data_IF_342238601150
#
_entry.id   IF_342238601150
#
_cell.length_a   1.000
_cell.length_b   1.000
_cell.length_c   1.000
_cell.angle_alpha   90.00
_cell.angle_beta   90.00
_cell.angle_gamma   90.00
#
_symmetry.space_group_name_H-M   'P 1'
#
loop_
_entity.id
_entity.type
_entity.pdbx_description
1 polymer ?
#
# COMPACT_ATOMS: atom_id res chain seq x y z
N UNK A 1 -13.36 -22.38 8.50
CA UNK A 1 -14.23 -20.77 8.50
C UNK A 1 -14.88 -20.89 7.56
N UNK A 2 -16.27 -20.01 7.52
CA UNK A 2 -17.05 -19.96 6.84
C UNK A 2 -16.42 -19.13 5.59
N UNK A 3 -16.55 -19.60 3.92
CA UNK A 3 -16.40 -19.40 2.90
C UNK A 3 -17.31 -17.56 2.80
N UNK A 4 -16.38 -16.87 2.27
CA UNK A 4 -17.22 -15.57 2.24
C UNK A 4 -17.97 -15.84 0.78
N UNK A 5 -19.09 -15.30 1.10
CA UNK A 5 -20.30 -15.04 -0.40
C UNK A 5 -19.81 -14.26 -1.36
N UNK A 6 -19.71 -14.61 -2.58
CA UNK A 6 -19.54 -13.37 -4.16
C UNK A 6 -20.31 -11.99 -2.99
N UNK A 7 -21.33 -11.96 -3.18
CA UNK A 7 -22.18 -10.95 -2.71
C UNK A 7 -22.02 -10.50 -1.59
N UNK A 8 -21.73 -11.01 -0.40
CA UNK A 8 -21.31 -10.37 1.14
C UNK A 8 -20.84 -9.00 0.89
N UNK A 9 -21.03 -8.39 2.04
CA UNK A 9 -19.84 -7.47 2.07
C UNK A 9 -18.94 -7.58 2.71
N UNK A 10 -17.56 -6.89 1.62
CA UNK A 10 -16.51 -7.61 1.59
C UNK A 10 -15.69 -7.38 2.92
N UNK A 11 -14.80 -8.66 3.83
CA UNK A 11 -13.83 -8.64 4.62
C UNK A 11 -13.11 -7.26 5.07
N UNK A 12 -12.92 -6.82 3.69
CA UNK A 12 -11.83 -5.88 4.11
C UNK A 12 -12.85 -4.26 4.47
N UNK A 13 -13.62 -4.50 4.69
CA UNK A 13 -14.81 -3.37 5.54
C UNK A 13 -15.31 -2.27 4.78
N UNK A 14 -14.96 -2.28 3.15
CA UNK A 14 -15.30 -0.98 1.92
C UNK A 14 -16.67 -1.14 2.02
N UNK A 15 -17.74 -1.86 2.67
CA UNK A 15 -19.24 -1.84 2.80
C UNK A 15 -19.78 -2.40 1.47
N UNK A 16 -18.81 -2.70 0.20
CA UNK A 16 -18.92 -3.33 -1.27
C UNK A 16 -19.08 -4.87 -0.69
N UNK A 17 -20.04 -4.97 -1.71
CA UNK A 17 -20.37 -6.68 -2.40
C UNK A 17 -18.34 -6.88 -2.58
N UNK A 18 -18.18 -8.48 -2.00
CA UNK A 18 -16.56 -9.27 -1.58
C UNK A 18 -17.03 -9.49 -3.51
N UNK A 19 -17.39 -9.18 -4.48
CA UNK A 19 -16.87 -9.47 -5.59
C UNK A 19 -16.50 -8.39 -6.74
N UNK A 20 -17.12 -6.90 -6.19
CA UNK A 20 -16.51 -5.55 -6.26
C UNK A 20 -15.54 -4.92 -5.31
N UNK A 21 -15.31 -5.55 -4.24
CA UNK A 21 -14.04 -5.08 -3.46
C UNK A 21 -12.84 -6.02 -3.46
N UNK A 22 -12.69 -7.15 -2.78
CA UNK A 22 -11.59 -8.05 -2.18
C UNK A 22 -11.48 -8.93 -3.47
N UNK A 23 -12.33 -9.73 -4.39
CA UNK A 23 -12.25 -10.75 -5.02
C UNK A 23 -11.50 -10.26 -6.41
N UNK A 24 -12.23 -9.29 -7.16
CA UNK A 24 -11.04 -8.76 -8.32
C UNK A 24 -10.09 -8.54 -7.64
N UNK A 25 -9.51 -8.08 -6.44
CA UNK A 25 -7.94 -8.33 -6.85
C UNK A 25 -6.86 -9.48 -6.99
N UNK A 26 -8.00 -10.68 -7.04
CA UNK A 26 -7.02 -12.40 -8.14
C UNK A 26 -7.44 -12.01 -9.67
N UNK A 27 -8.82 -11.33 -9.92
CA UNK A 27 -8.97 -10.93 -11.50
C UNK A 27 -8.32 -10.44 -12.01
N UNK A 28 -6.93 -9.57 -12.13
CA UNK A 28 -5.95 -9.26 -12.52
C UNK A 28 -5.96 -9.70 -13.99
N UNK A 29 -5.79 -8.47 -15.22
CA UNK A 29 -5.53 -9.03 -16.52
C UNK A 29 -4.13 -8.94 -16.44
N UNK A 30 -3.15 -8.73 -16.03
CA UNK A 30 -1.96 -8.74 -15.34
C UNK A 30 -1.30 -9.90 -15.74
N UNK A 31 -1.84 -11.21 -15.70
CA UNK A 31 -1.33 -12.72 -15.84
C UNK A 31 -1.51 -12.31 -17.82
N UNK A 32 -2.41 -12.53 -17.87
CA UNK A 32 -2.57 -12.92 -19.61
C UNK A 32 -1.47 -11.59 -20.18
N UNK A 33 -1.49 -10.16 -19.52
CA UNK A 33 -0.74 -9.16 -20.29
C UNK A 33 0.72 -9.21 -19.80
N UNK A 34 1.29 -9.93 -19.15
CA UNK A 34 2.47 -10.07 -18.50
C UNK A 34 3.27 -11.58 -19.83
N UNK A 35 1.73 -12.35 -19.97
CA UNK A 35 2.29 -13.31 -21.04
C UNK A 35 2.20 -13.09 -22.32
N UNK A 36 1.26 -11.87 -22.85
CA UNK A 36 1.70 -11.46 -24.30
C UNK A 36 2.78 -10.44 -24.35
N UNK A 37 3.46 -9.70 -23.45
CA UNK A 37 4.67 -9.08 -23.15
C UNK A 37 6.04 -9.82 -23.68
N UNK A 38 5.76 -10.81 -22.55
CA UNK A 38 6.73 -11.91 -22.64
C UNK A 38 6.54 -12.59 -24.22
N UNK A 39 5.38 -12.98 -24.67
CA UNK A 39 5.63 -13.55 -25.77
C UNK A 39 5.69 -12.58 -26.89
N UNK A 40 5.68 -11.52 -27.26
CA UNK A 40 6.09 -10.59 -28.20
C UNK A 40 7.81 -10.19 -28.05
N UNK A 41 8.33 -10.36 -26.77
CA UNK A 41 9.67 -10.31 -27.07
C UNK A 41 10.30 -11.64 -27.36
N UNK A 42 9.77 -12.91 -26.89
CA UNK A 42 9.67 -14.19 -27.30
C UNK A 42 9.55 -13.95 -28.98
N UNK A 43 8.64 -13.41 -29.47
CA UNK A 43 8.70 -13.31 -30.62
C UNK A 43 9.78 -12.45 -31.78
N UNK A 44 9.94 -11.19 -30.89
CA UNK A 44 10.71 -10.79 -31.77
C UNK A 44 12.77 -11.34 -31.75
N UNK A 45 12.81 -12.19 -30.65
CA UNK A 45 14.18 -12.85 -30.63
C UNK A 45 13.66 -14.19 -31.71
N UNK A 46 13.03 -14.69 -31.61
CA UNK A 46 12.78 -15.94 -32.60
C UNK A 46 12.58 -15.63 -33.95
N UNK A 47 12.19 -14.14 -34.23
CA UNK A 47 11.60 -13.42 -35.60
C UNK A 47 13.73 -13.48 -36.35
N UNK A 48 14.75 -13.15 -35.59
CA UNK A 48 15.91 -12.98 -35.65
C UNK A 48 16.24 -14.61 -35.68
N UNK A 49 16.22 -15.86 -35.75
CA UNK A 49 16.92 -16.85 -35.56
C UNK A 49 16.16 -18.41 -36.15
N UNK A 50 17.10 -18.73 -37.27
CA UNK A 50 16.56 -20.17 -37.40
C UNK A 50 16.87 -21.23 -36.44
N UNK A 51 15.64 -22.36 -36.49
CA UNK A 51 15.96 -23.45 -35.89
C UNK A 51 15.79 -24.78 -36.61
N UNK A 52 16.66 -25.54 -36.22
CA UNK A 52 16.96 -26.60 -37.01
C UNK A 52 15.61 -27.65 -36.76
N UNK A 53 14.76 -27.78 -35.39
CA UNK A 53 13.57 -28.25 -35.12
C UNK A 53 12.57 -27.96 -34.33
N UNK A 54 11.90 -28.20 -34.26
CA UNK A 54 10.75 -27.81 -33.11
C UNK A 54 11.34 -28.16 -31.98
N UNK A 55 11.76 -29.05 -31.20
CA UNK A 55 12.79 -29.24 -30.09
C UNK A 55 13.22 -28.39 -30.35
N UNK A 56 14.43 -27.53 -30.69
CA UNK A 56 15.45 -26.24 -30.49
C UNK A 56 14.46 -25.18 -30.19
N UNK A 57 13.99 -25.40 -30.97
CA UNK A 57 13.02 -23.83 -30.81
C UNK A 57 11.80 -23.90 -29.18
N UNK A 58 11.52 -25.30 -28.92
CA UNK A 58 10.90 -25.09 -27.56
C UNK A 58 12.12 -25.27 -26.44
N UNK A 59 13.23 -25.17 -26.39
CA UNK A 59 14.41 -25.72 -26.05
C UNK A 59 14.54 -23.98 -25.86
N UNK A 60 14.86 -23.31 -27.15
CA UNK A 60 15.08 -22.21 -26.97
C UNK A 60 14.24 -21.07 -26.10
N UNK A 61 12.82 -21.14 -26.08
CA UNK A 61 11.85 -20.29 -25.09
C UNK A 61 12.13 -21.19 -24.18
N UNK A 62 11.78 -22.22 -23.20
CA UNK A 62 12.06 -22.80 -22.15
C UNK A 62 13.54 -22.06 -21.43
N UNK A 63 14.48 -21.90 -22.01
CA UNK A 63 15.71 -21.49 -22.15
C UNK A 63 15.78 -19.57 -21.99
N UNK A 64 15.10 -19.08 -22.35
CA UNK A 64 14.79 -17.57 -22.80
C UNK A 64 13.92 -17.48 -21.19
N UNK A 65 12.31 -18.22 -20.82
CA UNK A 65 11.82 -17.98 -19.91
C UNK A 65 12.91 -17.74 -18.45
N UNK A 66 13.03 -19.42 -18.49
CA UNK A 66 14.04 -19.41 -17.50
C UNK A 66 15.49 -18.40 -17.08
N UNK A 67 15.94 -17.79 -18.37
CA UNK A 67 16.74 -16.62 -18.34
C UNK A 67 16.04 -15.88 -17.34
N UNK A 68 15.17 -14.71 -17.86
CA UNK A 68 14.01 -14.15 -18.06
C UNK A 68 13.70 -13.91 -16.30
N UNK A 69 13.13 -15.39 -15.84
CA UNK A 69 13.22 -15.12 -14.58
C UNK A 69 13.96 -14.95 -13.80
N UNK A 70 15.61 -15.37 -14.50
CA UNK A 70 16.88 -14.96 -13.26
C UNK A 70 17.53 -13.64 -13.28
N UNK A 71 17.74 -12.86 -14.46
CA UNK A 71 18.30 -12.41 -15.11
C UNK A 71 17.84 -11.27 -14.02
N UNK A 72 18.97 -10.35 -13.68
CA UNK A 72 18.45 -8.54 -13.17
C UNK A 72 17.88 -7.56 -14.58
N UNK A 73 16.61 -7.04 -14.48
CA UNK A 73 15.78 -5.60 -15.21
C UNK A 73 16.40 -4.71 -14.97
N UNK A 74 16.74 -4.00 -15.56
CA UNK A 74 17.03 -2.51 -15.66
C UNK A 74 15.54 -1.87 -15.09
N UNK A 75 14.14 -1.68 -15.47
CA UNK A 75 13.30 -1.25 -14.91
C UNK A 75 12.62 -1.76 -14.09
N UNK A 76 13.24 -3.08 -13.36
CA UNK A 76 13.04 -3.84 -12.27
C UNK A 76 14.01 -2.96 -11.33
N UNK A 77 15.25 -2.04 -11.66
CA UNK A 77 16.50 -1.87 -10.83
C UNK A 77 17.10 -2.92 -10.71
N UNK A 78 17.80 -3.66 -10.97
CA UNK A 78 18.47 -4.84 -11.16
C UNK A 78 17.60 -6.18 -10.06
N UNK A 79 16.45 -6.13 -9.94
CA UNK A 79 15.94 -7.46 -9.38
C UNK A 79 15.29 -8.32 -11.05
N UNK A 80 15.31 -9.67 -10.59
CA UNK A 80 14.62 -10.34 -11.45
C UNK A 80 13.04 -10.42 -11.55
N UNK A 81 12.30 -10.93 -12.51
CA UNK A 81 11.20 -10.66 -12.09
C UNK A 81 10.75 -12.01 -11.04
N UNK A 82 11.19 -13.12 -10.63
CA UNK A 82 10.98 -13.77 -9.87
C UNK A 82 11.02 -13.08 -8.42
N UNK A 83 11.94 -12.32 -8.21
CA UNK A 83 11.72 -11.20 -6.91
C UNK A 83 10.96 -10.33 -6.90
N UNK A 84 10.15 -9.71 -7.96
CA UNK A 84 9.51 -9.14 -8.47
C UNK A 84 7.83 -9.31 -7.72
N UNK A 85 8.01 -10.64 -8.68
CA UNK A 85 6.63 -11.63 -8.15
C UNK A 85 6.54 -11.86 -7.08
N UNK A 86 8.10 -12.57 -6.15
CA UNK A 86 7.71 -12.53 -4.53
C UNK A 86 7.10 -10.84 -3.86
N UNK A 87 7.59 -10.35 -4.42
CA UNK A 87 7.30 -8.99 -3.60
C UNK A 87 6.22 -8.19 -3.84
N UNK A 88 5.25 -8.58 -5.00
CA UNK A 88 3.68 -8.43 -5.24
C UNK A 88 2.65 -9.38 -4.78
N UNK A 89 3.34 -11.16 -4.51
CA UNK A 89 2.46 -12.15 -3.89
C UNK A 89 2.61 -13.05 -3.14
N UNK A 90 3.67 -12.98 -2.47
CA UNK A 90 4.14 -13.34 -0.90
C UNK A 90 3.73 -12.40 -0.13
N UNK A 91 3.39 -12.99 1.61
CA UNK A 91 3.32 -12.42 2.25
C UNK A 91 4.18 -11.90 3.00
N UNK A 92 4.33 -10.73 3.42
CA UNK A 92 5.33 -10.26 4.25
C UNK A 92 5.97 -10.57 5.46
N UNK A 93 5.83 -11.17 5.88
CA UNK A 93 6.13 -12.37 6.92
C UNK A 93 7.30 -13.19 6.04
N UNK A 94 6.66 -13.34 5.07
CA UNK A 94 7.62 -14.57 4.48
C UNK A 94 8.25 -13.82 3.33
N UNK A 95 9.36 -12.53 3.23
CA UNK A 95 10.10 -11.80 2.24
C UNK A 95 11.39 -11.50 3.50
N UNK A 96 11.44 -12.23 4.64
CA UNK A 96 12.93 -11.40 5.84
C UNK A 96 14.30 -12.23 5.22
N UNK A 97 14.01 -12.87 3.95
CA UNK A 97 14.98 -13.62 3.29
C UNK A 97 15.44 -12.27 1.96
N UNK A 98 14.46 -11.58 1.76
CA UNK A 98 15.08 -10.63 0.53
C UNK A 98 14.97 -9.31 1.34
N UNK A 99 13.78 -8.57 2.12
CA UNK A 99 13.48 -7.19 3.17
C UNK A 99 13.29 -8.38 4.70
N UNK A 100 14.22 -8.12 5.24
CA UNK A 100 14.64 -7.95 7.09
C UNK A 100 13.73 -6.83 7.21
N UNK A 101 12.89 -7.27 8.16
CA UNK A 101 12.13 -6.06 8.70
C UNK A 101 12.59 -5.63 10.32
N UNK A 102 13.40 -4.83 11.09
CA UNK A 102 13.39 -4.26 12.19
C UNK A 102 12.58 -4.56 13.28
N UNK A 103 12.46 -5.39 13.95
CA UNK A 103 10.78 -5.84 15.20
C UNK A 103 11.64 -5.56 16.29
N UNK A 104 12.85 -5.00 16.46
CA UNK A 104 13.84 -5.27 17.83
C UNK A 104 14.22 -3.94 18.00
N UNK A 105 13.36 -2.62 17.39
CA UNK A 105 13.61 -1.23 17.44
C UNK A 105 13.20 -0.84 19.02
N UNK A 106 13.99 0.10 19.59
CA UNK A 106 12.82 0.37 20.81
C UNK A 106 12.36 1.07 20.93
N UNK A 107 10.48 1.32 21.71
CA UNK A 107 9.50 1.99 21.79
C UNK A 107 9.20 3.55 21.09
N UNK A 108 10.60 3.88 21.03
CA UNK A 108 11.20 5.52 21.21
C UNK A 108 11.23 5.70 19.74
N UNK A 109 11.73 5.05 18.89
CA UNK A 109 11.88 4.81 17.36
C UNK A 109 10.45 4.72 16.68
N UNK A 110 9.22 4.51 17.11
CA UNK A 110 7.71 4.68 17.00
C UNK A 110 6.99 6.04 17.35
N UNK A 111 7.68 6.25 18.23
CA UNK A 111 6.77 7.37 19.12
C UNK A 111 5.98 8.47 18.21
N UNK A 112 7.12 8.93 17.21
CA UNK A 112 6.85 10.22 16.35
C UNK A 112 6.15 10.12 14.89
N UNK A 113 6.19 8.76 14.38
CA UNK A 113 5.28 8.13 13.40
C UNK A 113 3.74 8.81 13.44
N UNK A 114 3.69 9.27 12.17
CA UNK A 114 2.28 9.50 12.34
C UNK A 114 0.93 8.57 12.37
N UNK A 115 0.84 7.48 12.11
CA UNK A 115 -0.24 6.26 11.99
C UNK A 115 0.28 5.73 13.61
N UNK A 116 1.08 5.50 14.20
CA UNK A 116 1.41 5.28 15.66
C UNK A 116 0.38 6.24 16.49
N UNK A 117 0.72 7.63 16.21
CA UNK A 117 -0.14 8.46 17.52
C UNK A 117 -1.17 8.84 17.25
N UNK A 118 -1.80 8.67 15.43
CA UNK A 118 -2.89 8.13 15.85
C UNK A 118 -3.28 7.00 16.14
N UNK A 119 -2.99 6.28 15.84
CA UNK A 119 -3.54 4.48 16.76
C UNK A 119 -3.25 4.37 18.11
N UNK A 120 -2.22 4.90 18.85
CA UNK A 120 -2.35 5.41 20.15
C UNK A 120 -3.45 6.52 21.00
N UNK A 121 -3.54 7.50 19.90
CA UNK A 121 -4.64 8.43 20.62
C UNK A 121 -6.34 7.83 20.14
N UNK A 122 -6.36 7.30 19.30
CA UNK A 122 -7.80 6.26 19.07
C UNK A 122 -7.74 5.52 20.41
N UNK A 123 -7.47 4.36 20.29
CA UNK A 123 -7.37 3.48 21.36
C UNK A 123 -7.37 4.07 22.70
N UNK A 124 -6.56 4.62 22.88
CA UNK A 124 -6.18 5.50 24.52
C UNK A 124 -7.56 5.99 24.98
N UNK A 125 -8.16 7.03 23.65
CA UNK A 125 -9.88 8.11 23.74
C UNK A 125 -10.68 6.97 23.86
N UNK A 126 -10.76 5.74 23.37
CA UNK A 126 -11.40 4.58 23.48
C UNK A 126 -11.24 4.31 24.74
N UNK A 127 -10.63 3.59 25.06
CA UNK A 127 -10.44 3.34 26.67
C UNK A 127 -10.85 4.10 27.65
N UNK A 128 -11.19 5.21 27.09
CA UNK A 128 -11.76 5.54 28.75
C UNK A 128 -13.63 5.86 28.43
N UNK A 129 -13.87 5.66 26.78
CA UNK A 129 -15.51 6.17 26.90
C UNK A 129 -16.34 4.54 26.86
N UNK A 130 -15.30 3.72 26.44
CA UNK A 130 -16.21 2.04 25.94
C UNK A 130 -16.68 1.50 27.21
N UNK A 131 -17.86 1.24 26.67
CA UNK A 131 -18.20 1.13 25.32
C UNK A 131 -18.96 2.06 24.85
N UNK A 132 -18.31 2.44 23.48
CA UNK A 132 -18.64 3.84 23.06
C UNK A 132 -20.37 3.05 21.26
N UNK A 133 -21.19 4.01 21.94
CA UNK A 133 -22.04 3.51 20.63
C UNK A 133 -22.21 4.09 19.65
N UNK A 134 -22.14 3.04 18.94
CA UNK A 134 -21.82 3.44 17.33
C UNK A 134 -23.35 3.71 16.48
N UNK A 135 -23.32 4.96 15.44
CA UNK A 135 -24.51 5.10 15.17
C UNK A 135 -25.39 4.21 14.37
N UNK A 136 -26.61 4.45 13.99
CA UNK A 136 -27.31 3.70 13.13
C UNK A 136 -26.53 2.98 11.98
N UNK A 137 -25.54 3.59 10.87
CA UNK A 137 -24.57 3.25 10.08
C UNK A 137 -23.62 2.54 10.38
N UNK A 138 -23.42 2.30 11.68
CA UNK A 138 -22.06 1.80 12.10
C UNK A 138 -20.78 2.46 12.78
N UNK A 139 -21.08 3.81 11.82
CA UNK A 139 -19.75 4.90 12.36
C UNK A 139 -19.84 5.55 13.99
N UNK A 140 -18.18 5.87 14.14
CA UNK A 140 -18.42 6.53 15.75
C UNK A 140 -19.23 7.93 15.52
N UNK A 141 -19.85 7.97 16.69
CA UNK A 141 -20.46 9.50 16.97
C UNK A 141 -19.98 10.78 16.52
N UNK A 142 -20.26 11.34 15.77
CA UNK A 142 -19.84 12.86 15.91
C UNK A 142 -19.12 13.57 16.36
N UNK A 143 -19.37 13.28 17.93
CA UNK A 143 -18.48 14.51 18.86
C UNK A 143 -16.87 13.87 19.15
N UNK A 144 -17.14 12.52 19.19
CA UNK A 144 -15.65 11.49 19.11
C UNK A 144 -14.83 11.45 17.75
N UNK A 145 -15.76 11.21 16.25
CA UNK A 145 -14.90 11.63 15.34
C UNK A 145 -14.27 12.48 15.49
N UNK A 146 -15.07 13.75 15.52
CA UNK A 146 -14.30 15.33 15.30
C UNK A 146 -12.94 15.73 16.35
N UNK A 147 -13.35 14.94 17.53
CA UNK A 147 -12.16 14.90 18.54
C UNK A 147 -11.06 14.01 17.75
N UNK A 148 -11.05 13.12 17.34
CA UNK A 148 -9.97 12.30 16.56
C UNK A 148 -9.76 13.23 15.13
N UNK A 149 -10.25 13.69 14.73
CA UNK A 149 -10.47 14.28 12.95
C UNK A 149 -9.37 15.76 13.51
N UNK A 150 -9.47 16.30 14.69
CA UNK A 150 -9.07 17.80 15.50
C UNK A 150 -7.36 17.22 15.71
N UNK A 151 -7.53 16.29 16.50
CA UNK A 151 -5.85 15.68 16.98
C UNK A 151 -5.40 15.22 16.08
N UNK A 152 -5.71 14.14 15.04
CA UNK A 152 -4.98 13.19 14.23
C UNK A 152 -4.09 14.00 13.43
N UNK A 153 -2.73 13.28 13.05
CA UNK A 153 -1.63 13.94 12.45
C UNK A 153 -1.51 13.26 11.00
N UNK A 154 -2.40 14.07 10.15
CA UNK A 154 -2.51 13.66 8.67
C UNK A 154 -1.57 14.40 8.07
N UNK A 155 -0.41 14.28 8.06
CA UNK A 155 0.62 14.54 7.20
C UNK A 155 0.51 15.27 5.65
N UNK A 156 -0.93 14.61 4.57
CA UNK A 156 -1.30 14.70 3.59
C UNK A 156 -2.43 16.27 3.43
N UNK A 157 -2.78 16.32 4.50
CA UNK A 157 -3.78 17.18 4.20
C UNK A 157 -3.38 18.55 4.39
N UNK A 158 -3.73 19.19 3.38
CA UNK A 158 -3.63 20.58 2.81
C UNK A 158 -4.57 21.28 3.43
N UNK A 159 -5.84 21.34 3.87
CA UNK A 159 -6.71 21.91 4.65
C UNK A 159 -7.52 21.17 5.51
N UNK A 160 -7.75 21.17 6.94
CA UNK A 160 -8.74 20.60 7.95
C UNK A 160 -10.40 21.46 7.87
N UNK A 161 -11.36 21.20 7.49
CA UNK A 161 -12.38 21.49 7.88
C UNK A 161 -13.49 20.76 8.65
N UNK A 162 -13.98 21.41 9.48
CA UNK A 162 -15.13 20.68 10.36
C UNK A 162 -15.68 19.76 9.58
N UNK A 163 -16.32 18.60 10.19
CA UNK A 163 -16.84 17.44 9.81
C UNK A 163 -18.12 17.64 10.52
N UNK A 164 -18.95 16.33 9.72
CA UNK A 164 -20.49 16.34 10.15
C UNK A 164 -20.94 14.79 9.97
N UNK A 165 -19.83 14.34 9.80
CA UNK A 165 -20.23 12.73 9.76
C UNK A 165 -18.54 12.43 10.09
N UNK A 166 -18.46 10.47 10.58
CA UNK A 166 -17.49 10.36 10.48
C UNK A 166 -16.40 9.92 8.94
N UNK A 167 -17.73 9.87 7.89
CA UNK A 167 -16.93 9.51 6.37
C UNK A 167 -16.86 10.64 6.02
N UNK A 168 -17.06 11.72 6.53
CA UNK A 168 -16.31 13.19 6.08
C UNK A 168 -14.33 13.14 6.40
N UNK A 169 -14.51 12.18 7.15
CA UNK A 169 -12.93 12.26 7.85
C UNK A 169 -12.26 10.73 7.02
N UNK A 170 -11.90 10.72 6.25
CA UNK A 170 -11.28 9.88 5.80
C UNK A 170 -9.96 9.27 6.39
N UNK A 171 -9.14 9.82 6.89
CA UNK A 171 -8.36 9.35 8.19
C UNK A 171 -8.62 9.12 9.93
N UNK A 172 -9.59 9.24 9.99
CA UNK A 172 -10.29 8.79 11.47
C UNK A 172 -11.11 7.45 10.64
N UNK A 173 -12.03 7.44 9.01
CA UNK A 173 -12.77 6.58 9.30
C UNK A 173 -11.88 5.14 8.71
N UNK A 174 -10.81 5.20 8.22
CA UNK A 174 -9.69 4.47 7.40
C UNK A 174 -8.71 3.48 8.72
N UNK A 175 -8.73 4.33 9.62
CA UNK A 175 -8.20 3.85 11.18
C UNK A 175 -8.72 3.21 11.60
N UNK A 176 -9.89 3.49 11.55
CA UNK A 176 -11.19 3.01 11.95
C UNK A 176 -11.45 1.26 11.93
N UNK A 177 -11.32 1.18 10.19
CA UNK A 177 -11.22 0.28 9.84
C UNK A 177 -9.96 -0.94 10.02
N UNK A 178 -9.01 -0.47 9.86
CA UNK A 178 -7.24 -0.50 10.15
C UNK A 178 -7.02 -1.44 11.08
N UNK A 179 -7.50 -0.52 12.31
CA UNK A 179 -7.46 -1.13 14.10
C UNK A 179 -8.31 -2.29 14.20
N UNK A 180 -9.62 -2.50 13.21
CA UNK A 180 -10.59 -3.42 13.82
C UNK A 180 -10.18 -4.79 12.88
N UNK A 181 -9.30 -4.38 11.55
CA UNK A 181 -8.51 -5.74 10.99
C UNK A 181 -7.16 -6.16 11.78
N UNK A 182 -6.53 -5.24 12.76
CA UNK A 182 -5.51 -5.82 13.88
C UNK A 182 -6.18 -6.32 14.76
N UNK A 183 -7.48 -6.47 14.94
CA UNK A 183 -8.36 -6.83 15.93
C UNK A 183 -7.65 -6.20 17.15
N UNK A 184 -7.68 -4.89 17.33
CA UNK A 184 -7.48 -4.37 18.26
C UNK A 184 -8.63 -3.80 19.18
N UNK A 185 -9.72 -3.30 17.68
CA UNK A 185 -11.05 -2.73 17.87
C UNK A 185 -12.14 -4.11 17.77
N UNK A 186 -12.38 -3.83 18.12
CA UNK A 186 -14.01 -4.73 18.21
C UNK A 186 -15.64 -3.92 18.02
N UNK A 187 -16.46 -4.13 17.45
CA UNK A 187 -18.11 -3.38 17.50
C UNK A 187 -18.92 -4.97 17.57
N UNK A 188 -19.33 -4.88 18.89
CA UNK A 188 -20.39 -5.52 19.36
C UNK A 188 -21.67 -5.35 19.36
N UNK A 189 -22.50 -5.82 18.60
CA UNK A 189 -24.16 -5.10 18.46
C UNK A 189 -23.87 -3.64 18.03
N UNK A 190 -24.65 -2.61 18.36
CA UNK A 190 -23.92 -1.14 18.45
C UNK A 190 -23.07 -0.38 19.07
N UNK A 191 -21.78 -1.32 19.29
CA UNK A 191 -21.01 -0.69 20.96
C UNK A 191 -19.61 -0.97 20.28
N UNK A 192 -18.49 -0.19 20.45
CA UNK A 192 -17.02 0.15 20.17
C UNK A 192 -16.58 -0.52 21.45
N UNK A 193 -15.80 -1.10 21.10
CA UNK A 193 -14.70 -1.30 22.50
C UNK A 193 -13.40 -2.00 22.07
N UNK A 194 -12.43 -1.89 22.88
CA UNK A 194 -11.12 -2.13 22.78
C UNK A 194 -11.31 -3.95 22.89
N UNK A 195 -10.26 -4.35 22.17
CA UNK A 195 -10.49 -6.00 22.49
C UNK A 195 -8.86 -6.05 23.70
N UNK A 196 -8.69 -7.47 23.94
CA UNK A 196 -7.90 -7.71 24.83
C UNK A 196 -6.53 -6.86 24.35
N UNK A 197 -5.96 -7.72 23.22
CA UNK A 197 -4.94 -7.09 22.51
C UNK A 197 -4.88 -5.24 22.13
N UNK A 198 -5.86 -5.21 22.19
CA UNK A 198 -5.55 -3.99 21.69
C UNK A 198 -5.73 -2.91 23.40
N UNK A 199 -6.42 -3.12 24.98
CA UNK A 199 -6.09 -3.45 25.57
C UNK A 199 -4.79 -3.01 26.26
N UNK A 200 -4.10 -4.29 26.07
CA UNK A 200 -2.95 -4.54 26.30
C UNK A 200 -1.87 -3.67 25.27
N UNK A 201 -2.17 -3.35 24.52
CA UNK A 201 -1.17 -2.37 23.53
C UNK A 201 -1.46 -1.25 24.33
N UNK A 202 -2.86 -0.25 24.74
CA UNK A 202 -3.06 0.74 25.82
C UNK A 202 -1.76 1.02 27.15
N UNK A 203 -1.72 -0.40 27.90
CA UNK A 203 -1.51 -0.63 28.53
C UNK A 203 0.16 -0.80 29.19
N UNK A 204 0.60 -1.50 28.29
CA UNK A 204 2.16 -2.41 28.22
C UNK A 204 2.86 -1.48 26.90
N UNK A 205 2.40 -0.05 26.36
CA UNK A 205 3.07 0.14 25.04
C UNK A 205 2.85 -0.36 23.92
N UNK A 206 3.21 0.76 23.04
CA UNK A 206 3.60 0.20 20.96
C UNK A 206 5.14 -0.61 21.33
N UNK A 207 5.04 -1.19 20.03
CA UNK A 207 6.44 -1.96 20.06
C UNK A 207 6.34 -2.31 18.50
N UNK A 208 8.10 -3.27 17.95
CA UNK A 208 7.87 -3.34 16.17
C UNK A 208 6.83 -4.34 16.48
N UNK A 209 6.63 -4.94 17.01
CA UNK A 209 5.77 -6.23 16.62
C UNK A 209 3.73 -5.99 16.39
N UNK A 210 3.57 -4.88 16.69
CA UNK A 210 2.57 -4.11 16.73
C UNK A 210 2.97 -2.95 15.52
N UNK A 211 3.84 -2.35 15.38
CA UNK A 211 3.96 -1.86 14.15
C UNK A 211 3.75 -2.71 12.82
N UNK A 212 4.65 -3.61 12.46
CA UNK A 212 4.66 -5.05 11.75
C UNK A 212 2.89 -5.30 11.50
N UNK A 213 2.33 -5.18 12.96
CA UNK A 213 1.11 -5.40 12.57
C UNK A 213 0.38 -4.66 11.98
N UNK A 214 0.42 -2.96 11.99
CA UNK A 214 -0.29 -2.23 11.26
C UNK A 214 0.13 -1.69 9.49
N UNK A 215 1.41 -2.60 9.68
CA UNK A 215 2.68 -2.54 8.44
C UNK A 215 1.72 -3.52 7.46
N UNK A 216 1.43 -4.52 7.50
CA UNK A 216 0.60 -5.56 6.68
C UNK A 216 -0.48 -6.09 6.98
N UNK A 217 -1.53 -5.48 7.71
CA UNK A 217 -2.67 -4.83 7.84
C UNK A 217 -3.02 -3.94 6.66
N UNK A 218 -2.32 -2.86 6.78
CA UNK A 218 -2.39 -1.57 6.07
C UNK A 218 -2.19 -1.86 4.60
N UNK A 219 -0.81 -2.89 4.46
CA UNK A 219 -0.78 -3.22 2.99
C UNK A 219 -1.21 -3.89 2.18
N UNK A 220 -1.61 -5.42 2.91
CA UNK A 220 -2.56 -6.45 2.22
C UNK A 220 -3.76 -6.48 2.39
N UNK A 221 -4.50 -6.20 4.00
CA UNK A 221 -5.96 -6.10 4.30
C UNK A 221 -6.91 -4.85 3.96
N UNK A 222 -6.53 -3.94 4.46
CA UNK A 222 -7.15 -2.51 3.87
C UNK A 222 -6.86 -2.22 2.30
N UNK A 223 -7.87 -1.88 2.03
CA UNK A 223 -8.41 -1.47 0.50
C UNK A 223 -7.79 0.25 0.20
N UNK A 224 -6.88 0.47 -0.29
CA UNK A 224 -6.36 2.08 -0.27
C UNK A 224 -7.45 2.43 -1.46
N UNK A 225 -7.99 1.92 -2.01
CA UNK A 225 -9.29 2.87 -3.33
C UNK A 225 -10.30 3.25 -2.08
N UNK A 226 -10.12 2.59 -0.99
CA UNK A 226 -11.34 3.08 -0.27
C UNK A 226 -11.51 4.49 0.12
N UNK A 227 -10.30 4.91 0.04
CA UNK A 227 -9.55 6.89 0.78
C UNK A 227 -9.69 7.60 -0.29
N UNK A 228 -9.94 7.33 -1.69
CA UNK A 228 -10.10 8.13 -2.45
C UNK A 228 -11.09 7.81 -3.93
N UNK A 229 -11.14 8.58 -5.05
CA UNK A 229 -11.85 8.40 -6.12
C UNK A 229 -11.56 7.86 -7.16
N UNK A 230 -10.01 7.62 -7.39
CA UNK A 230 -9.31 7.33 -8.38
C UNK A 230 -9.78 6.16 -8.64
N UNK A 231 -9.47 5.26 -9.79
CA UNK A 231 -9.33 3.74 -10.28
C UNK A 231 -8.80 3.16 -9.50
N UNK A 232 -9.07 1.77 -9.10
CA UNK A 232 -8.65 1.15 -8.34
C UNK A 232 -7.09 0.80 -8.28
N UNK A 233 -6.32 0.86 -9.48
CA UNK A 233 -5.24 0.54 -9.82
C UNK A 233 -4.11 -0.54 -9.04
N UNK A 234 -5.03 -1.36 -8.27
CA UNK A 234 -4.48 -2.85 -7.56
C UNK A 234 -3.06 -2.61 -7.74
N UNK A 235 -2.08 -2.20 -8.78
CA UNK A 235 -0.87 -2.62 -8.79
C UNK A 235 0.17 -1.28 -7.94
N UNK A 236 -0.97 -0.41 -7.52
CA UNK A 236 -0.14 0.64 -6.30
C UNK A 236 0.59 -0.37 -5.23
N UNK A 237 -1.49 -0.42 -4.99
CA UNK A 237 -0.78 -1.23 -3.34
C UNK A 237 -0.44 -2.89 -3.31
N UNK A 238 -0.34 -3.27 -4.61
CA UNK A 238 0.12 -5.00 -4.53
C UNK A 238 1.99 -4.38 -4.50
N UNK A 239 2.29 -3.66 -5.19
CA UNK A 239 3.34 -3.34 -5.40
C UNK A 239 4.17 -2.73 -4.32
N UNK A 240 3.55 -2.58 -3.08
CA UNK A 240 4.26 -2.16 -2.40
C UNK A 240 5.41 -2.28 -1.82
N UNK A 241 6.59 -3.83 -1.86
CA UNK A 241 7.07 -4.15 -1.40
C UNK A 241 8.18 -3.06 -2.57
N UNK A 242 8.01 -3.90 -3.58
CA UNK A 242 9.10 -3.08 -5.22
C UNK A 242 9.18 -1.58 -4.56
N UNK A 243 7.70 -0.79 -4.35
CA UNK A 243 7.93 0.55 -4.49
C UNK A 243 8.50 1.04 -3.12
N UNK A 244 8.80 0.46 -1.86
CA UNK A 244 10.02 -0.11 -1.14
C UNK A 244 11.02 0.35 -1.59
N UNK A 245 11.24 -0.98 -2.04
CA UNK A 245 12.53 -0.83 -3.16
C UNK A 245 13.35 0.29 -3.81
N UNK A 246 12.25 0.47 -4.82
CA UNK A 246 12.29 1.76 -5.74
C UNK A 246 12.52 3.28 -4.70
N UNK A 247 12.05 3.19 -3.41
CA UNK A 247 12.62 4.37 -2.39
C UNK A 247 13.90 4.18 -2.64
N UNK A 248 14.33 2.88 -2.17
CA UNK A 248 15.98 2.72 -1.38
C UNK A 248 16.57 3.34 -2.26
N UNK A 249 16.56 3.11 -3.54
CA UNK A 249 17.11 2.83 -4.74
C UNK A 249 17.54 4.00 -5.36
N UNK A 250 16.18 5.33 -5.28
CA UNK A 250 16.15 6.35 -6.02
C UNK A 250 15.92 7.70 -4.88
N UNK A 251 15.65 7.44 -3.66
CA UNK A 251 15.32 8.42 -3.06
C UNK A 251 16.14 8.37 -1.71
N UNK A 252 17.91 8.58 -1.95
CA UNK A 252 18.72 8.74 -1.11
C UNK A 252 18.99 10.12 -0.78
N UNK A 253 18.76 10.96 -1.77
CA UNK A 253 18.22 12.30 -1.72
C UNK A 253 16.90 12.68 -2.32
N UNK A 254 17.08 14.21 -2.50
CA UNK A 254 15.26 14.78 -2.20
C UNK A 254 15.08 14.64 -3.91
N UNK A 255 14.24 13.44 -4.10
CA UNK A 255 13.77 13.04 -5.87
C UNK A 255 12.11 13.50 -5.31
N UNK A 256 11.88 14.13 -6.90
CA UNK A 256 10.08 14.49 -6.88
C UNK A 256 9.31 13.52 -6.87
N UNK A 257 8.37 12.82 -6.27
CA UNK A 257 7.29 12.43 -6.26
C UNK A 257 6.78 12.19 -8.06
N UNK A 258 6.84 12.92 -8.65
CA UNK A 258 6.53 12.56 -10.22
C UNK A 258 7.94 11.21 -10.82
N UNK A 259 9.12 11.65 -10.37
CA UNK A 259 10.11 10.52 -11.00
C UNK A 259 10.19 9.33 -10.51
N UNK A 260 9.52 9.33 -9.00
CA UNK A 260 9.53 7.91 -8.68
C UNK A 260 8.22 6.90 -9.45
N UNK A 261 7.24 8.09 -9.56
CA UNK A 261 5.90 7.39 -10.59
C UNK A 261 6.42 7.15 -11.84
N UNK A 262 7.45 7.92 -12.67
CA UNK A 262 7.69 7.45 -13.97
C UNK A 262 8.36 6.50 -13.83
N UNK A 263 9.27 6.21 -12.84
CA UNK A 263 9.75 4.70 -12.49
C UNK A 263 9.32 3.64 -12.36
N UNK A 264 7.71 3.88 -11.45
CA UNK A 264 7.16 2.42 -11.37
C UNK A 264 6.26 2.07 -12.55
N UNK A 265 5.82 2.97 -13.58
CA UNK A 265 5.32 3.08 -14.77
C UNK A 265 6.64 2.18 -15.89
N UNK A 266 7.20 2.48 -15.68
CA UNK A 266 8.28 1.37 -16.80
C UNK A 266 8.29 -0.15 -15.64
N UNK A 267 8.18 -0.10 -14.72
CA UNK A 267 8.61 -1.09 -14.11
C UNK A 267 7.19 -2.19 -14.49
N UNK A 268 6.03 -1.54 -14.40
CA UNK A 268 4.70 -2.04 -14.82
C UNK A 268 3.89 -1.22 -15.83
N UNK A 269 4.39 -1.46 -16.80
CA UNK A 269 3.61 -0.92 -18.36
C UNK A 269 2.54 -1.03 -18.54
N UNK A 270 1.58 -2.23 -18.25
CA UNK A 270 0.84 -2.68 -18.83
C UNK A 270 -0.81 -2.54 -17.33
N UNK A 271 -0.44 -1.38 -16.22
CA UNK A 271 -1.00 -0.48 -15.53
C UNK A 271 -1.83 0.81 -16.75
N UNK A 272 -0.98 1.42 -17.49
CA UNK A 272 -1.81 2.24 -18.09
C UNK A 272 -2.77 1.71 -18.99
N UNK A 273 -3.01 0.80 -19.08
CA UNK A 273 -4.26 0.00 -20.22
C UNK A 273 -5.26 -0.04 -19.31
N UNK A 274 -5.25 -0.07 -18.02
CA UNK A 274 -5.89 0.12 -17.09
C UNK A 274 -6.91 1.58 -16.72
N UNK A 275 -5.81 2.53 -17.18
CA UNK A 275 -5.84 3.98 -17.03
C UNK A 275 -6.73 4.55 -17.91
N UNK A 276 -6.38 3.97 -19.11
CA UNK A 276 -7.55 4.45 -20.75
C UNK A 276 -8.27 4.29 -21.15
N UNK A 277 -9.26 3.36 -19.78
CA UNK A 277 -10.63 2.92 -19.73
C UNK A 277 -11.12 3.98 -18.68
N UNK A 278 -10.51 4.88 -17.88
CA UNK A 278 -11.07 5.55 -16.86
C UNK A 278 -11.17 6.66 -16.84
N UNK A 279 -10.51 7.43 -17.66
CA UNK A 279 -10.34 9.23 -17.84
C UNK A 279 -9.86 10.12 -18.91
N UNK A 280 -10.08 11.33 -18.95
CA UNK A 280 -10.33 12.01 -20.33
C UNK A 280 -8.90 12.70 -19.92
N UNK A 281 -8.14 12.36 -18.88
CA UNK A 281 -6.86 13.20 -18.56
C UNK A 281 -5.56 11.84 -19.05
N UNK A 282 -4.79 12.38 -19.30
CA UNK A 282 -3.49 11.63 -19.75
C UNK A 282 -3.33 10.16 -19.11
N UNK A 283 -3.15 8.83 -19.38
CA UNK A 283 -3.22 8.10 -18.50
C UNK A 283 -2.18 7.84 -17.05
N UNK A 284 -0.72 8.55 -18.06
CA UNK A 284 0.23 8.37 -17.24
C UNK A 284 -0.02 9.07 -15.98
N UNK A 285 -0.31 10.53 -16.66
CA UNK A 285 -0.29 11.39 -15.19
C UNK A 285 -1.60 11.67 -14.35
N UNK A 286 -2.34 11.02 -14.38
CA UNK A 286 -3.80 10.13 -13.43
C UNK A 286 -3.06 9.25 -12.75
N UNK A 287 -2.32 8.12 -12.98
CA UNK A 287 -1.49 7.08 -12.39
C UNK A 287 -0.81 7.54 -10.98
N UNK A 288 -0.14 8.20 -12.00
CA UNK A 288 1.49 8.92 -11.26
C UNK A 288 0.56 9.78 -10.02
N UNK A 289 -0.30 10.65 -10.16
CA UNK A 289 -0.75 11.49 -8.92
C UNK A 289 -1.60 10.45 -8.30
N UNK A 290 -2.28 9.03 -8.41
CA UNK A 290 -2.89 8.28 -7.78
C UNK A 290 -1.31 7.67 -7.03
N UNK A 291 -0.39 7.09 -7.34
CA UNK A 291 0.83 6.65 -6.62
C UNK A 291 1.45 7.76 -6.02
N UNK A 292 1.78 8.65 -5.95
CA UNK A 292 1.76 9.82 -4.96
C UNK A 292 0.78 10.05 -3.94
N UNK A 293 -0.41 10.02 -4.14
CA UNK A 293 -1.13 10.41 -3.16
C UNK A 293 -1.27 8.29 -2.34
N UNK A 294 -1.74 7.48 -3.07
CA UNK A 294 -1.49 6.64 -1.91
C UNK A 294 -0.29 5.86 -1.56
N UNK A 295 0.83 5.64 -2.50
CA UNK A 295 1.90 5.46 -1.97
C UNK A 295 3.16 6.37 -1.33
N UNK A 296 2.96 7.52 -1.67
CA UNK A 296 3.93 8.54 -1.40
C UNK A 296 3.62 9.14 0.21
N UNK A 297 2.25 9.74 -0.18
CA UNK A 297 1.71 10.73 0.70
C UNK A 297 0.76 9.78 2.01
N UNK A 298 -0.06 8.80 1.73
CA UNK A 298 -1.22 8.46 2.46
C UNK A 298 -0.32 7.10 3.27
N UNK A 299 0.66 6.21 2.67
CA UNK A 299 1.64 5.48 3.26
C UNK A 299 2.96 5.23 3.87
N UNK A 300 4.02 6.01 2.74
CA UNK A 300 5.20 6.65 3.43
C UNK A 300 5.41 7.44 4.27
N UNK A 301 4.52 8.69 3.80
CA UNK A 301 4.68 9.79 5.09
C UNK A 301 3.91 9.55 6.16
N UNK A 302 2.73 8.66 6.26
CA UNK A 302 1.87 8.42 6.80
C UNK A 302 2.78 7.29 8.02
N UNK A 303 3.25 6.68 7.68
CA UNK A 303 4.38 5.05 8.42
C UNK A 303 5.65 6.01 8.43
N UNK A 304 5.99 6.91 8.26
CA UNK A 304 7.42 7.95 8.91
C UNK A 304 8.70 7.11 7.79
N UNK A 305 8.24 6.66 7.20
CA UNK A 305 9.37 5.93 5.75
C UNK A 305 10.32 7.35 5.28
N UNK A 306 9.48 8.45 5.13
CA UNK A 306 10.15 9.23 3.90
C UNK A 306 10.39 10.78 5.04
N UNK A 307 11.42 11.64 4.47
CA UNK A 307 10.90 13.30 4.76
C UNK A 307 10.25 13.51 3.71
N UNK A 308 10.14 14.75 3.51
CA UNK A 308 8.78 15.10 2.41
C UNK A 308 9.03 16.71 2.74
N UNK A 309 8.92 17.46 1.13
CA UNK A 309 9.17 18.89 1.18
C UNK A 309 8.14 18.96 0.00
N UNK A 310 7.03 20.20 0.31
CA UNK A 310 6.33 20.28 -0.35
C UNK A 310 6.15 21.72 -1.25
N UNK A 311 6.49 22.26 -2.30
CA UNK A 311 6.75 23.22 -3.20
C UNK A 311 5.87 23.93 -3.84
N UNK A 312 5.15 24.66 -3.70
CA UNK A 312 3.93 25.63 -4.39
C UNK A 312 4.47 25.70 -5.93
N UNK A 313 3.27 25.20 -6.33
CA UNK A 313 3.27 25.46 -8.21
C UNK A 313 2.68 27.00 -8.59
N UNK A 314 2.62 27.88 -9.24
CA UNK A 314 1.91 28.73 -9.39
C UNK A 314 1.64 28.87 -10.98
N UNK A 315 0.22 28.15 -11.29
CA UNK A 315 -0.51 29.47 -10.08
C UNK A 315 -1.42 28.61 -9.69
N UNK A 316 -1.26 27.29 -9.72
CA UNK A 316 -1.78 26.04 -9.06
C UNK A 316 -1.04 24.75 -8.48
N UNK A 317 -1.01 23.92 -7.65
CA UNK A 317 -0.54 23.19 -7.19
C UNK A 317 0.90 22.42 -6.43
N UNK A 318 0.82 22.00 -5.88
CA UNK A 318 2.26 21.37 -4.66
C UNK A 318 3.09 20.13 -5.60
N UNK A 319 4.39 20.82 -5.88
CA UNK A 319 5.22 20.06 -6.14
C UNK A 319 5.35 19.14 -5.33
N UNK A 320 5.63 17.36 -4.99
CA UNK A 320 5.64 16.70 -3.59
C UNK A 320 7.54 15.98 -4.05
N UNK A 321 8.35 16.87 -3.12
CA UNK A 321 9.68 15.90 -3.54
C UNK A 321 9.91 15.48 -1.52
N UNK A 322 10.85 14.24 -2.04
CA UNK A 322 10.76 13.36 -0.79
C UNK A 322 12.43 12.59 -0.69
N UNK A 323 12.54 11.90 0.25
CA UNK A 323 13.71 11.38 0.55
C UNK A 323 13.49 10.13 1.31
N UNK A 324 14.21 8.87 1.53
CA UNK A 324 14.02 8.24 2.95
C UNK A 324 14.46 8.51 4.15
N UNK A 325 13.56 8.23 4.97
CA UNK A 325 14.12 9.14 6.52
C UNK A 325 15.02 7.91 7.48
N UNK A 326 15.69 8.91 8.36
CA UNK A 326 16.19 7.66 8.99
C UNK A 326 15.88 6.40 9.55
N UNK A 327 14.61 6.63 9.89
CA UNK A 327 13.70 5.30 10.51
C UNK A 327 13.44 4.02 8.92
N UNK A 328 13.24 4.75 8.31
CA UNK A 328 13.30 3.98 6.71
C UNK A 328 14.66 2.94 7.30
N UNK A 329 15.99 3.22 7.32
CA UNK A 329 17.00 2.76 6.95
C UNK A 329 17.24 1.75 8.49
N UNK A 330 16.44 2.09 9.65
CA UNK A 330 16.94 1.07 11.14
C UNK A 330 15.57 0.50 10.72
N UNK A 331 14.92 0.45 10.39
CA UNK A 331 13.56 -0.39 10.07
C UNK A 331 13.75 -1.39 8.91
N UNK A 332 14.10 -1.13 7.59
CA UNK A 332 14.37 -2.04 6.21
C UNK A 332 15.61 -2.30 6.05
N UNK A 333 15.72 -3.31 5.67
CA UNK A 333 17.30 -3.59 5.36
C UNK A 333 17.18 -4.05 3.63
N UNK A 334 17.59 -4.03 2.75
CA UNK A 334 17.75 -4.03 1.40
C UNK A 334 18.99 -4.97 1.37
N UNK A 335 20.24 -4.99 2.08
CA UNK A 335 21.80 -5.68 1.89
C UNK A 335 21.54 -7.30 1.21
N UNK A 336 20.75 -7.92 1.73
CA UNK A 336 20.00 -9.19 0.80
C UNK A 336 19.94 -9.08 -0.67
N UNK A 337 19.11 -7.87 -1.27
CA UNK A 337 19.09 -7.89 -2.56
C UNK A 337 20.06 -7.74 -3.83
N UNK A 338 21.93 -7.34 -2.86
CA UNK A 338 22.42 -7.29 -3.53
C UNK A 338 23.29 -8.21 -4.64
#
# INVERSE_FOLDING_TARGET
MKKVGRNDPCPCGSGNKYKHCCLGRNDTPDQQDLIRQVMEEVREKLENREFESFEEGQEFVDRFMARKKRVPQIDFLGLSSQQVHRMLYDPLETLGDMVPFNHGLEPEAFQDIPIVKNTLFFLSRLKELEPLKATGKGNLPLPFARELHDNFLVPSARFRFPIRSEEQSSSVNSLRHVLRMCGWLKKEKRHYALTRKGRDLVVRGFSGTHFFTLLNVFTHRFNWAFQDRYPPFWIIQRGVVFSLYLLDRKARQFIEGKDLGDHFIRAFPAVLMEAEKASILDPADELISCFSLRFLERFCEYFGFVDVRRVKKEPYGVRLFLKKSAFYDEYLNWSKLS
#
